data_IF_162883904505
#
_entry.id   IF_162883904505
#
_cell.length_a   1.000
_cell.length_b   1.000
_cell.length_c   1.000
_cell.angle_alpha   90.00
_cell.angle_beta   90.00
_cell.angle_gamma   90.00
#
_symmetry.space_group_name_H-M   'P 1'
#
loop_
_entity.id
_entity.type
_entity.pdbx_description
1 polymer ?
#
# COMPACT_ATOMS: atom_id res chain seq x y z
N UNK A 1 16.32 4.34 -11.53
CA UNK A 1 16.24 4.84 -10.93
C UNK A 1 14.82 4.00 -10.33
N UNK A 2 14.03 4.65 -9.14
CA UNK A 2 13.24 3.77 -8.61
C UNK A 2 12.04 4.93 -9.09
N UNK A 3 10.70 4.24 -9.71
CA UNK A 3 9.55 4.71 -9.85
C UNK A 3 8.64 5.48 -8.68
N UNK A 4 8.70 4.87 -7.78
CA UNK A 4 8.32 5.72 -6.53
C UNK A 4 8.02 7.11 -6.53
N UNK A 5 8.98 7.92 -7.36
CA UNK A 5 9.23 9.44 -7.30
C UNK A 5 9.14 9.65 -8.94
N UNK A 6 8.07 9.24 -9.44
CA UNK A 6 7.83 9.51 -11.27
C UNK A 6 8.28 11.16 -11.30
N UNK A 7 8.19 11.90 -10.07
CA UNK A 7 8.50 13.86 -10.44
C UNK A 7 9.57 13.47 -10.02
N UNK A 8 10.32 13.23 -9.22
CA UNK A 8 12.02 13.41 -8.82
C UNK A 8 12.62 12.59 -9.55
N UNK A 9 12.24 11.30 -10.15
CA UNK A 9 12.68 10.53 -11.74
C UNK A 9 13.29 11.16 -13.01
N UNK A 10 12.18 11.83 -12.89
CA UNK A 10 11.83 13.13 -14.14
C UNK A 10 12.77 14.28 -14.43
N UNK A 11 12.88 14.89 -13.10
CA UNK A 11 13.72 16.19 -12.51
C UNK A 11 15.47 15.41 -12.74
N UNK A 12 15.43 14.45 -11.73
CA UNK A 12 16.84 13.09 -12.05
C UNK A 12 17.11 13.30 -13.64
N UNK A 13 16.61 12.81 -14.26
CA UNK A 13 16.31 12.39 -15.02
C UNK A 13 16.85 13.80 -16.13
N UNK A 14 16.14 14.56 -16.33
CA UNK A 14 16.30 16.29 -16.83
C UNK A 14 18.06 16.78 -16.43
N UNK A 15 17.80 16.65 -15.64
CA UNK A 15 19.14 17.13 -14.80
C UNK A 15 20.37 16.42 -15.44
N UNK A 16 20.86 15.10 -15.68
CA UNK A 16 21.30 14.07 -15.84
C UNK A 16 21.77 14.53 -17.56
N UNK A 17 20.45 14.52 -18.52
CA UNK A 17 20.54 14.81 -20.24
C UNK A 17 21.02 15.79 -19.62
N UNK A 18 20.49 17.01 -19.17
CA UNK A 18 21.57 18.45 -19.43
C UNK A 18 23.07 18.56 -18.91
N UNK A 19 23.57 18.41 -17.96
CA UNK A 19 24.55 18.14 -17.58
C UNK A 19 25.36 16.74 -18.69
N UNK A 20 24.59 15.58 -19.44
CA UNK A 20 25.74 14.74 -20.45
C UNK A 20 25.48 15.96 -21.89
N UNK A 21 24.59 16.89 -22.01
CA UNK A 21 24.50 17.78 -22.75
C UNK A 21 25.67 18.63 -22.63
N UNK A 22 25.66 19.47 -21.60
CA UNK A 22 26.87 20.23 -21.40
C UNK A 22 28.39 19.79 -21.15
N UNK A 23 28.04 18.76 -20.85
CA UNK A 23 30.10 18.02 -20.81
C UNK A 23 30.55 17.92 -22.36
N UNK A 24 29.13 17.07 -22.91
CA UNK A 24 29.90 17.12 -24.37
C UNK A 24 29.69 17.79 -25.07
N UNK A 25 29.01 18.81 -25.21
CA UNK A 25 29.33 20.08 -26.04
C UNK A 25 29.81 21.07 -25.79
N UNK A 26 31.04 21.11 -24.38
CA UNK A 26 31.82 21.97 -24.47
C UNK A 26 32.91 21.69 -24.78
N UNK A 27 33.75 20.43 -24.87
CA UNK A 27 35.00 20.41 -25.59
C UNK A 27 34.67 20.69 -27.02
N UNK A 28 33.52 19.79 -27.47
CA UNK A 28 33.69 20.23 -28.74
C UNK A 28 33.13 21.79 -29.51
N UNK A 29 32.60 22.35 -28.45
CA UNK A 29 32.54 23.51 -29.11
C UNK A 29 34.42 24.66 -28.90
N UNK A 30 34.91 24.42 -27.80
CA UNK A 30 36.02 24.63 -27.43
C UNK A 30 36.89 24.09 -28.77
N UNK A 31 36.81 22.92 -29.00
CA UNK A 31 38.03 22.48 -30.17
C UNK A 31 37.39 23.29 -31.44
N UNK A 32 36.01 23.59 -31.68
CA UNK A 32 35.81 23.93 -32.98
C UNK A 32 36.05 25.50 -33.31
N UNK A 33 35.69 26.35 -31.91
CA UNK A 33 36.39 27.90 -31.82
C UNK A 33 37.82 27.47 -32.39
N UNK A 34 38.57 27.02 -31.56
CA UNK A 34 39.85 26.83 -31.77
C UNK A 34 40.37 26.68 -33.33
N UNK A 35 39.96 26.24 -34.06
CA UNK A 35 39.81 25.75 -35.51
C UNK A 35 39.34 26.94 -36.51
N UNK A 36 38.39 28.00 -35.71
CA UNK A 36 38.27 29.06 -36.29
C UNK A 36 36.91 28.93 -37.22
N UNK A 37 36.01 27.64 -36.71
CA UNK A 37 34.50 27.78 -37.23
C UNK A 37 33.70 28.50 -36.68
N UNK A 38 33.19 29.03 -37.48
CA UNK A 38 31.93 30.21 -37.16
C UNK A 38 30.42 29.95 -35.95
N UNK A 39 30.09 30.50 -34.99
CA UNK A 39 28.51 29.64 -34.81
C UNK A 39 27.56 28.59 -35.29
N UNK A 40 27.45 29.69 -36.59
CA UNK A 40 26.25 28.76 -37.00
C UNK A 40 27.24 27.05 -37.77
N UNK A 41 28.59 27.09 -38.35
CA UNK A 41 29.33 25.62 -38.36
C UNK A 41 29.19 24.86 -37.48
N UNK A 42 29.31 25.62 -36.04
CA UNK A 42 29.73 24.64 -35.24
C UNK A 42 28.23 23.78 -34.65
N UNK A 43 27.17 24.81 -34.59
CA UNK A 43 25.99 24.06 -34.59
C UNK A 43 25.55 23.14 -35.74
N UNK A 44 26.24 22.83 -36.47
CA UNK A 44 25.94 21.54 -37.84
C UNK A 44 26.64 20.41 -37.42
N UNK A 45 27.73 20.60 -37.20
CA UNK A 45 28.41 19.77 -36.39
C UNK A 45 28.43 18.73 -35.31
N UNK A 46 27.43 19.62 -33.94
CA UNK A 46 26.91 19.15 -33.12
C UNK A 46 25.80 18.32 -32.77
N UNK A 47 26.27 16.80 -33.16
CA UNK A 47 25.38 15.72 -32.64
C UNK A 47 25.31 15.30 -31.79
N UNK A 48 24.15 15.93 -30.94
CA UNK A 48 23.96 15.80 -29.29
C UNK A 48 23.83 14.36 -29.19
N UNK A 49 24.02 14.65 -28.34
CA UNK A 49 24.63 12.64 -27.33
C UNK A 49 23.56 12.74 -27.40
N UNK A 50 22.65 11.61 -27.55
CA UNK A 50 21.55 11.17 -27.45
C UNK A 50 21.16 9.96 -26.41
N UNK A 51 21.15 10.38 -25.39
CA UNK A 51 20.65 9.64 -24.14
C UNK A 51 18.96 9.07 -24.70
N UNK A 52 19.58 7.79 -24.68
CA UNK A 52 18.46 6.99 -24.94
C UNK A 52 18.02 5.99 -23.63
N UNK A 53 16.83 6.88 -23.09
CA UNK A 53 16.16 6.62 -21.64
C UNK A 53 15.10 5.26 -21.98
N UNK A 54 15.24 4.02 -21.61
CA UNK A 54 14.10 3.05 -21.47
C UNK A 54 13.69 2.51 -20.07
N UNK A 55 12.65 3.37 -19.83
CA UNK A 55 11.99 3.06 -18.73
C UNK A 55 11.39 1.79 -18.96
N UNK A 56 11.63 0.64 -17.74
CA UNK A 56 11.49 -1.02 -18.07
C UNK A 56 10.50 -1.25 -17.92
N UNK A 57 9.16 -0.27 -17.03
CA UNK A 57 7.88 -1.01 -16.85
C UNK A 57 6.10 0.21 -17.09
N UNK A 58 7.01 1.37 -17.11
CA UNK A 58 6.37 2.50 -17.59
C UNK A 58 6.97 3.40 -18.20
N UNK A 59 7.26 3.59 -20.19
CA UNK A 59 7.72 4.09 -21.20
C UNK A 59 7.08 5.38 -21.38
N UNK A 60 6.07 5.45 -20.85
CA UNK A 60 5.33 6.86 -20.86
C UNK A 60 5.06 7.72 -19.88
N UNK A 61 5.75 7.34 -19.04
CA UNK A 61 5.71 8.05 -17.64
C UNK A 61 4.48 8.28 -16.76
N UNK A 62 3.41 7.28 -17.26
CA UNK A 62 2.01 7.67 -17.20
C UNK A 62 1.97 7.15 -15.69
N UNK A 63 0.50 8.28 -15.17
CA UNK A 63 0.58 8.26 -13.43
C UNK A 63 -0.27 7.51 -13.13
N UNK A 64 -1.43 6.78 -14.39
CA UNK A 64 -2.65 5.38 -14.12
C UNK A 64 -1.77 4.06 -14.02
N UNK A 65 -0.52 4.31 -14.59
CA UNK A 65 0.31 2.83 -14.03
C UNK A 65 0.88 2.42 -13.02
N UNK A 66 0.96 4.23 -12.52
CA UNK A 66 1.76 3.97 -11.29
C UNK A 66 0.99 4.08 -9.68
N UNK A 67 -0.13 4.47 -10.36
CA UNK A 67 -0.98 5.06 -9.33
C UNK A 67 -2.15 3.79 -9.08
N UNK A 68 -2.72 3.67 -9.84
CA UNK A 68 -4.19 2.92 -10.37
C UNK A 68 -4.25 1.49 -8.89
N UNK A 69 -2.55 0.98 -8.53
CA UNK A 69 -2.92 -0.52 -7.96
C UNK A 69 -2.69 0.09 -6.64
N UNK A 70 -2.05 0.80 -6.24
CA UNK A 70 -1.66 1.64 -4.36
C UNK A 70 -3.02 1.80 -4.42
N UNK A 71 -3.75 3.23 -5.15
CA UNK A 71 -4.37 3.62 -4.41
C UNK A 71 -6.07 2.85 -4.65
N UNK A 72 -5.87 2.06 -5.39
CA UNK A 72 -7.24 0.95 -4.80
C UNK A 72 -7.16 0.38 -3.48
N UNK A 73 -6.18 -0.09 -3.41
CA UNK A 73 -5.93 -1.04 -2.38
C UNK A 73 -5.66 0.12 -1.16
N UNK A 74 -5.24 1.00 -0.70
CA UNK A 74 -5.48 2.57 0.05
C UNK A 74 -6.95 2.36 0.26
N UNK A 75 -7.76 2.82 -0.58
CA UNK A 75 -9.21 2.81 -0.17
C UNK A 75 -9.68 1.69 -0.21
N UNK A 76 -9.35 0.45 -0.37
CA UNK A 76 -9.95 -0.36 0.06
C UNK A 76 -9.61 -1.03 0.99
N UNK A 77 -8.16 -0.83 1.79
CA UNK A 77 -8.42 -0.98 3.14
C UNK A 77 -9.24 -0.12 4.33
N UNK A 78 -9.64 1.19 3.58
CA UNK A 78 -10.85 1.96 4.38
C UNK A 78 -12.33 1.14 4.56
N UNK A 79 -12.58 0.46 3.43
CA UNK A 79 -13.96 -0.27 3.15
C UNK A 79 -13.73 -1.38 4.21
N UNK A 80 -12.59 -2.40 4.17
CA UNK A 80 -12.18 -3.44 4.80
C UNK A 80 -12.45 -3.39 6.21
N UNK A 81 -11.76 -1.87 6.74
CA UNK A 81 -11.77 -1.55 8.21
C UNK A 81 -13.29 -1.44 8.78
N UNK A 82 -13.76 -0.36 7.68
CA UNK A 82 -15.55 -0.30 8.30
C UNK A 82 -16.26 -1.50 8.20
N UNK A 83 -16.10 -2.02 7.57
CA UNK A 83 -17.11 -3.29 7.22
C UNK A 83 -17.02 -4.73 8.14
N UNK A 84 -15.60 -4.30 8.38
CA UNK A 84 -15.04 -5.41 9.86
C UNK A 84 -15.44 -5.02 10.96
N UNK A 85 -15.83 -3.63 11.48
CA UNK A 85 -15.96 -3.13 12.38
C UNK A 85 -17.38 -2.86 13.00
N UNK A 86 -18.32 -2.53 11.36
CA UNK A 86 -19.71 -2.64 11.06
C UNK A 86 -20.06 -3.90 11.85
N UNK A 87 -19.79 -4.92 10.84
CA UNK A 87 -19.76 -6.67 11.35
C UNK A 87 -19.73 -7.22 12.99
N UNK A 88 -18.93 -6.40 13.48
CA UNK A 88 -18.11 -7.25 15.00
C UNK A 88 -19.63 -6.33 15.65
N UNK A 89 -19.16 -4.65 15.31
CA UNK A 89 -19.97 -4.08 16.09
C UNK A 89 -22.06 -4.24 15.92
N UNK A 90 -22.04 -4.39 15.44
CA UNK A 90 -23.81 -5.02 15.06
C UNK A 90 -24.33 -5.75 16.42
N UNK A 91 -23.47 -6.54 16.57
CA UNK A 91 -23.77 -7.71 17.30
C UNK A 91 -23.91 -7.40 19.43
N UNK A 92 -22.91 -5.96 19.71
CA UNK A 92 -23.26 -5.27 20.32
C UNK A 92 -24.16 -4.49 20.54
N UNK A 93 -24.55 -3.84 19.62
CA UNK A 93 -25.58 -2.74 19.10
C UNK A 93 -27.13 -3.48 18.99
N UNK A 94 -27.66 -4.98 18.47
CA UNK A 94 -28.66 -5.17 18.66
C UNK A 94 -28.58 -6.03 19.82
N UNK A 95 -27.48 -5.86 20.51
CA UNK A 95 -27.51 -6.85 21.60
C UNK A 95 -27.50 -8.53 21.23
N UNK A 96 -27.27 -8.62 20.29
CA UNK A 96 -27.24 -10.29 19.93
C UNK A 96 -25.91 -11.13 20.13
N UNK A 97 -24.64 -10.43 21.10
CA UNK A 97 -23.54 -11.06 21.14
C UNK A 97 -23.59 -12.28 21.86
N UNK A 98 -24.56 -12.08 23.29
CA UNK A 98 -24.39 -13.73 23.70
C UNK A 98 -25.07 -14.60 22.65
N UNK A 99 -25.99 -14.61 22.16
CA UNK A 99 -26.21 -15.66 21.07
C UNK A 99 -25.19 -16.39 20.26
N UNK A 100 -24.74 -14.91 19.94
CA UNK A 100 -23.43 -15.17 19.15
C UNK A 100 -22.16 -15.80 19.95
N UNK A 101 -22.10 -15.12 20.85
CA UNK A 101 -20.83 -16.32 21.67
C UNK A 101 -21.53 -17.96 21.78
N UNK A 102 -22.59 -17.80 22.28
CA UNK A 102 -23.36 -19.23 22.61
C UNK A 102 -23.09 -20.44 21.04
N UNK A 103 -23.45 -19.82 19.66
CA UNK A 103 -23.20 -20.26 18.60
C UNK A 103 -21.86 -21.06 18.59
N UNK A 104 -20.73 -20.03 18.81
CA UNK A 104 -19.43 -19.95 18.77
C UNK A 104 -19.11 -21.21 20.01
N UNK A 105 -19.93 -21.79 20.44
CA UNK A 105 -19.29 -22.52 21.80
C UNK A 105 -18.38 -22.03 22.74
N UNK A 106 -19.24 -20.70 22.69
CA UNK A 106 -18.03 -19.53 23.87
C UNK A 106 -16.65 -19.34 24.10
N UNK A 107 -15.98 -19.66 22.15
CA UNK A 107 -15.36 -19.80 21.89
C UNK A 107 -15.10 -18.37 21.00
N UNK A 108 -14.27 -16.95 21.40
CA UNK A 108 -14.63 -15.80 20.65
C UNK A 108 -13.45 -15.51 19.23
N UNK A 109 -12.34 -16.73 19.29
CA UNK A 109 -12.09 -16.84 18.28
C UNK A 109 -12.79 -17.58 16.86
N UNK A 110 -13.42 -18.78 17.52
CA UNK A 110 -14.17 -19.10 16.65
C UNK A 110 -15.59 -18.23 16.29
N UNK A 111 -15.77 -17.43 17.38
CA UNK A 111 -17.10 -16.24 17.07
C UNK A 111 -16.50 -15.80 15.48
N UNK A 112 -15.49 -14.86 16.13
CA UNK A 112 -14.55 -13.94 15.18
C UNK A 112 -14.77 -14.24 13.84
N UNK A 113 -13.61 -15.54 13.38
CA UNK A 113 -13.36 -16.27 12.43
C UNK A 113 -14.77 -16.28 11.47
N UNK A 114 -15.57 -17.13 12.53
CA UNK A 114 -17.22 -17.95 11.73
C UNK A 114 -17.82 -16.56 11.12
N UNK A 115 -17.37 -14.91 11.71
CA UNK A 115 -18.49 -13.54 11.78
C UNK A 115 -17.82 -13.05 10.20
N UNK A 116 -16.43 -13.22 10.24
CA UNK A 116 -15.68 -12.61 9.30
C UNK A 116 -15.54 -13.17 8.04
N UNK A 117 -15.24 -14.31 8.24
CA UNK A 117 -15.12 -15.41 6.77
C UNK A 117 -16.07 -14.92 5.66
N UNK A 118 -17.40 -14.91 5.91
CA UNK A 118 -17.78 -14.50 4.30
C UNK A 118 -17.66 -13.27 3.71
N UNK A 119 -17.37 -12.12 4.96
CA UNK A 119 -16.70 -10.69 4.05
C UNK A 119 -15.03 -11.08 4.19
N UNK A 120 -14.15 -11.95 4.52
CA UNK A 120 -12.89 -12.51 4.17
C UNK A 120 -12.99 -12.85 2.66
N UNK A 121 -13.97 -13.45 2.41
CA UNK A 121 -13.72 -14.35 0.76
C UNK A 121 -14.55 -13.08 -0.10
N UNK A 122 -15.23 -12.45 0.30
CA UNK A 122 -15.78 -11.77 -0.57
C UNK A 122 -14.45 -10.62 -0.87
N UNK A 123 -13.61 -10.03 -0.17
CA UNK A 123 -13.18 -9.22 -0.42
C UNK A 123 -11.62 -9.91 -0.63
N UNK A 124 -11.31 -11.10 -0.65
CA UNK A 124 -10.46 -11.78 -1.36
C UNK A 124 -11.09 -11.99 -3.06
N UNK A 125 -11.94 -12.08 -3.46
CA UNK A 125 -12.23 -12.11 -4.34
C UNK A 125 -12.49 -10.65 -5.04
N UNK A 126 -12.83 -9.83 -3.93
CA UNK A 126 -12.42 -8.31 -5.23
C UNK A 126 -10.95 -8.03 -5.19
N UNK A 127 -10.10 -8.37 -4.58
CA UNK A 127 -8.75 -8.06 -4.76
C UNK A 127 -8.07 -8.71 -5.84
N UNK A 128 -8.57 -9.93 -5.99
CA UNK A 128 -7.99 -10.70 -7.30
C UNK A 128 -8.58 -10.40 -8.44
N UNK A 129 -9.92 -10.34 -8.08
CA UNK A 129 -10.57 -9.30 -9.94
C UNK A 129 -9.89 -8.07 -9.75
N UNK A 130 -9.81 -7.06 -9.02
CA UNK A 130 -9.13 -6.19 -9.35
C UNK A 130 -7.74 -5.98 -9.85
N UNK A 131 -6.79 -6.94 -9.34
CA UNK A 131 -5.13 -7.35 -9.87
C UNK A 131 -6.00 -7.90 -11.33
N UNK A 132 -6.36 -8.91 -11.63
CA UNK A 132 -7.22 -9.47 -13.16
C UNK A 132 -7.58 -8.41 -13.75
N UNK A 133 -8.33 -7.42 -13.47
CA UNK A 133 -8.52 -5.81 -14.59
C UNK A 133 -7.04 -5.34 -14.45
N UNK A 134 -6.63 -4.60 -13.95
CA UNK A 134 -5.36 -4.00 -13.80
C UNK A 134 -4.29 -4.68 -14.63
N UNK A 135 -3.86 -6.39 -14.30
CA UNK A 135 -2.64 -6.68 -14.80
C UNK A 135 -3.37 -7.57 -16.20
N UNK A 136 -4.20 -8.26 -16.27
CA UNK A 136 -4.98 -9.05 -17.25
C UNK A 136 -5.58 -7.63 -18.56
N UNK A 137 -6.89 -7.16 -18.07
CA UNK A 137 -7.67 -6.11 -19.09
C UNK A 137 -6.92 -5.16 -19.30
N UNK A 138 -6.40 -4.32 -18.62
CA UNK A 138 -4.90 -3.53 -18.70
C UNK A 138 -3.96 -3.43 -19.30
N UNK A 139 -3.82 -4.32 -18.88
CA UNK A 139 -2.18 -5.19 -19.41
C UNK A 139 -1.33 -4.13 -18.55
N UNK A 140 -1.26 -3.52 -17.66
CA UNK A 140 0.11 -2.63 -16.83
C UNK A 140 1.06 -3.92 -16.72
N UNK A 141 1.94 -3.48 -16.87
CA UNK A 141 3.55 -4.66 -17.22
C UNK A 141 4.10 -4.57 -15.38
N UNK A 142 4.34 -5.57 -15.11
CA UNK A 142 4.23 -6.12 -13.64
C UNK A 142 5.66 -7.13 -13.89
N UNK A 143 6.65 -7.29 -12.95
CA UNK A 143 7.78 -8.15 -13.25
C UNK A 143 7.77 -9.39 -12.64
N UNK A 144 6.92 -9.79 -11.58
CA UNK A 144 6.36 -10.72 -10.86
C UNK A 144 5.44 -11.96 -11.30
N UNK A 145 5.01 -12.98 -10.98
CA UNK A 145 3.98 -13.49 -11.38
C UNK A 145 2.49 -13.18 -10.96
N UNK A 146 1.53 -13.70 -11.75
CA UNK A 146 0.28 -13.36 -11.00
C UNK A 146 0.17 -13.70 -9.44
N UNK A 147 0.55 -15.27 -8.86
CA UNK A 147 0.57 -15.58 -7.94
C UNK A 147 0.80 -14.95 -6.54
N UNK A 148 1.90 -14.49 -6.91
CA UNK A 148 3.09 -13.66 -5.71
C UNK A 148 2.17 -12.26 -5.46
N UNK A 149 1.62 -11.99 -6.29
CA UNK A 149 0.59 -10.46 -6.13
C UNK A 149 -0.64 -10.87 -5.43
N UNK A 150 -1.21 -12.10 -5.92
CA UNK A 150 -2.36 -11.96 -5.24
C UNK A 150 -2.50 -12.58 -3.86
N UNK A 151 -1.16 -13.47 -3.28
CA UNK A 151 -1.43 -14.10 -1.98
C UNK A 151 -0.56 -12.71 -1.34
N UNK A 152 0.28 -12.32 -1.53
CA UNK A 152 0.09 -10.53 -0.77
C UNK A 152 -0.89 -9.83 -0.38
N UNK A 153 -1.99 -9.55 -1.29
CA UNK A 153 -3.81 -8.98 -1.43
C UNK A 153 -4.40 -9.40 -0.37
N UNK A 154 -4.10 -11.26 -0.67
CA UNK A 154 -4.91 -11.97 0.44
C UNK A 154 -4.64 -11.78 1.85
N UNK A 155 -2.88 -11.73 2.06
CA UNK A 155 -2.35 -11.47 3.32
C UNK A 155 -2.79 -10.20 3.68
N UNK A 156 -2.69 -9.32 2.91
CA UNK A 156 -3.17 -7.52 3.36
C UNK A 156 -4.85 -7.24 3.64
N UNK A 157 -5.62 -8.26 2.86
CA UNK A 157 -6.88 -8.67 3.41
C UNK A 157 -7.19 -8.94 4.52
N UNK A 158 -6.86 -10.00 5.30
CA UNK A 158 -6.25 -10.81 6.65
C UNK A 158 -6.41 -9.76 7.37
N UNK A 159 -4.60 -9.28 7.04
CA UNK A 159 -3.79 -8.52 8.47
C UNK A 159 -4.91 -6.98 8.60
N UNK A 160 -5.42 -6.68 7.55
CA UNK A 160 -6.38 -5.26 7.74
C UNK A 160 -7.66 -6.00 8.55
N UNK A 161 -8.00 -6.62 7.99
CA UNK A 161 -9.45 -7.12 9.05
C UNK A 161 -8.93 -7.47 10.57
N UNK A 162 -7.52 -7.80 10.44
CA UNK A 162 -6.92 -8.11 11.78
C UNK A 162 -7.15 -6.73 12.76
N UNK A 163 -6.28 -5.96 12.06
CA UNK A 163 -6.39 -4.96 12.64
C UNK A 163 -7.74 -3.86 13.30
N UNK A 164 -8.53 -4.38 12.58
CA UNK A 164 -10.35 -3.70 12.67
C UNK A 164 -10.36 -4.67 14.39
N UNK A 165 -10.26 -5.84 13.89
CA UNK A 165 -10.68 -6.36 15.19
C UNK A 165 -9.83 -6.15 16.40
N UNK A 166 -8.86 -5.72 16.33
CA UNK A 166 -7.73 -5.38 17.08
C UNK A 166 -8.33 -4.03 17.90
N UNK A 167 -8.38 -3.27 17.09
CA UNK A 167 -9.31 -1.74 17.28
C UNK A 167 -10.32 -1.72 18.02
N UNK A 168 -11.51 -2.68 17.68
CA UNK A 168 -12.71 -2.68 18.07
C UNK A 168 -12.21 -3.39 19.59
N UNK A 169 -11.69 -4.15 19.42
CA UNK A 169 -11.35 -4.84 20.78
C UNK A 169 -10.52 -3.86 22.05
N UNK A 170 -10.28 -3.11 21.69
CA UNK A 170 -9.54 -2.27 22.46
C UNK A 170 -10.53 -1.03 22.69
N UNK A 171 -11.68 -0.80 21.96
CA UNK A 171 -12.62 0.54 22.26
C UNK A 171 -14.49 -0.27 22.00
N UNK A 172 -14.55 -1.51 22.63
CA UNK A 172 -15.81 -2.29 22.15
C UNK A 172 -16.86 -1.14 21.83
N UNK A 173 -16.93 0.18 21.45
CA UNK A 173 -18.26 0.64 21.15
C UNK A 173 -17.99 1.21 19.72
N UNK A 174 -19.38 1.08 19.13
CA UNK A 174 -19.11 1.16 17.80
C UNK A 174 -18.67 2.77 16.80
N UNK A 175 -19.82 3.60 17.61
CA UNK A 175 -19.19 4.74 17.58
C UNK A 175 -18.24 5.44 17.69
N UNK A 176 -17.17 5.19 18.37
CA UNK A 176 -15.73 5.70 18.62
C UNK A 176 -15.03 4.82 17.48
N UNK A 177 -15.35 3.02 17.34
CA UNK A 177 -14.21 2.74 16.72
C UNK A 177 -14.83 3.01 14.86
N UNK A 178 -15.67 3.37 14.84
CA UNK A 178 -16.15 3.97 13.08
C UNK A 178 -15.24 5.05 13.18
N UNK A 179 -15.06 6.49 13.99
CA UNK A 179 -14.03 7.35 14.21
C UNK A 179 -12.38 7.08 13.67
N UNK A 180 -12.17 6.26 15.00
CA UNK A 180 -10.80 5.63 15.10
C UNK A 180 -10.19 5.04 13.78
N UNK A 181 -11.35 4.08 13.66
CA UNK A 181 -10.79 3.56 11.68
C UNK A 181 -10.72 4.54 10.41
N UNK A 182 -11.85 5.83 10.91
CA UNK A 182 -11.44 6.67 9.69
C UNK A 182 -10.67 7.13 9.79
N UNK A 183 -10.08 7.71 10.96
CA UNK A 183 -8.77 8.49 11.00
C UNK A 183 -7.52 7.25 10.87
N UNK A 184 -7.25 5.98 11.21
CA UNK A 184 -6.34 5.01 11.06
C UNK A 184 -6.42 4.48 9.16
N UNK A 185 -8.00 4.99 8.81
CA UNK A 185 -7.77 5.15 7.41
C UNK A 185 -7.19 5.86 6.55
N UNK A 186 -7.59 7.24 6.86
CA UNK A 186 -6.75 8.21 6.09
C UNK A 186 -5.64 8.16 6.09
N UNK A 187 -5.10 8.13 7.37
CA UNK A 187 -3.56 8.45 8.10
C UNK A 187 -2.86 7.21 7.03
N UNK A 188 -3.39 6.25 7.13
CA UNK A 188 -2.95 5.09 6.50
C UNK A 188 -2.31 5.17 4.63
N UNK A 189 -3.32 6.32 4.17
CA UNK A 189 -3.76 6.44 2.81
C UNK A 189 -2.01 7.73 2.60
N UNK A 190 -2.46 8.59 3.80
CA UNK A 190 -0.69 9.62 3.68
C UNK A 190 0.37 9.08 3.86
N UNK A 191 0.46 8.08 4.90
CA UNK A 191 1.57 7.37 5.39
C UNK A 191 1.91 6.26 4.69
N UNK A 192 1.26 5.63 3.65
CA UNK A 192 1.62 4.24 2.97
C UNK A 192 2.75 4.28 1.75
N UNK A 193 3.47 5.59 1.73
CA UNK A 193 4.80 5.74 1.01
C UNK A 193 4.40 5.85 -0.42
N UNK A 194 3.05 5.73 -0.91
CA UNK A 194 3.13 6.03 -2.45
C UNK A 194 3.25 7.56 -3.08
N UNK A 195 2.63 8.90 -2.07
CA UNK A 195 2.45 9.78 -2.21
C UNK A 195 3.92 10.50 -1.59
N UNK A 196 4.15 9.97 -0.58
CA UNK A 196 5.81 10.43 -0.47
C UNK A 196 6.41 9.21 0.22
N UNK A 197 7.91 9.07 -0.16
CA UNK A 197 8.92 8.33 -0.06
C UNK A 197 8.88 8.35 1.20
N UNK A 198 9.15 7.19 1.96
CA UNK A 198 9.01 6.87 3.23
C UNK A 198 10.04 7.03 3.94
N UNK A 199 11.38 7.09 3.31
CA UNK A 199 12.64 7.78 3.96
C UNK A 199 12.99 8.32 3.71
N UNK A 200 12.11 9.27 3.32
CA UNK A 200 12.30 11.17 3.37
C UNK A 200 10.98 11.30 4.45
N UNK A 201 10.71 10.52 5.04
CA UNK A 201 10.07 11.45 6.17
C UNK A 201 10.58 11.67 7.73
N UNK A 202 10.45 12.25 8.02
CA UNK A 202 11.10 12.77 9.68
C UNK A 202 10.52 11.44 10.19
N UNK A 203 11.74 11.19 11.47
CA UNK A 203 11.78 9.77 12.36
C UNK A 203 10.48 9.58 12.71
N UNK A 204 9.83 10.55 13.59
CA UNK A 204 8.39 10.24 14.34
C UNK A 204 7.27 9.26 13.33
N UNK A 205 7.12 10.39 12.43
CA UNK A 205 6.54 10.09 11.43
C UNK A 205 6.32 8.75 10.47
N UNK A 206 7.69 8.54 10.01
CA UNK A 206 8.21 7.60 9.62
C UNK A 206 8.23 5.74 10.48
N UNK A 207 8.10 6.49 11.87
CA UNK A 207 7.61 5.16 12.83
C UNK A 207 6.61 4.52 13.15
N UNK A 208 5.47 5.93 13.11
CA UNK A 208 4.28 6.03 12.73
C UNK A 208 3.62 5.34 11.55
N UNK A 209 4.46 5.02 10.97
CA UNK A 209 3.60 4.40 8.86
C UNK A 209 3.75 3.03 9.75
N UNK A 210 4.46 2.35 10.22
CA UNK A 210 4.28 0.94 10.55
C UNK A 210 3.26 0.45 11.40
N UNK A 211 2.44 1.28 11.70
CA UNK A 211 1.00 1.25 12.40
C UNK A 211 -0.19 0.62 11.03
N UNK A 212 0.36 0.76 10.13
CA UNK A 212 -0.90 0.95 9.05
C UNK A 212 -0.55 -0.71 7.89
N UNK A 213 -1.26 -1.04 8.03
CA UNK A 213 -1.10 -2.75 6.92
C UNK A 213 -0.78 -1.77 6.09
N UNK A 214 -1.32 -1.21 5.42
CA UNK A 214 -0.99 -0.29 3.74
C UNK A 214 0.10 -0.13 3.45
N UNK A 215 0.78 0.41 4.27
CA UNK A 215 2.37 0.48 4.11
C UNK A 215 3.08 -0.80 3.83
N UNK A 216 2.87 -1.41 4.47
CA UNK A 216 3.65 -2.97 4.68
C UNK A 216 3.33 -3.44 3.34
N UNK A 217 2.48 -3.48 2.73
CA UNK A 217 1.37 -4.22 1.76
C UNK A 217 1.72 -3.11 -0.01
N UNK A 218 1.89 -1.93 0.55
CA UNK A 218 2.64 -0.87 -1.26
C UNK A 218 3.76 -1.43 -1.45
N UNK A 219 4.85 -1.35 -0.18
CA UNK A 219 6.23 -1.72 -0.18
C UNK A 219 6.41 -3.45 -0.71
N UNK A 220 6.00 -4.37 -0.25
CA UNK A 220 5.50 -5.51 -0.82
C UNK A 220 5.41 -5.45 -2.01
N UNK A 221 4.42 -4.61 -3.07
CA UNK A 221 3.05 -4.86 -3.63
C UNK A 221 4.32 -3.79 -4.81
N UNK A 222 5.09 -2.89 -4.51
CA UNK A 222 6.05 -1.95 -5.62
C UNK A 222 7.22 -3.09 -5.78
N UNK A 223 7.61 -3.67 -5.14
CA UNK A 223 8.64 -4.76 -5.19
C UNK A 223 8.82 -5.66 -5.94
N UNK A 224 7.44 -6.18 -6.16
CA UNK A 224 6.88 -7.13 -6.67
C UNK A 224 6.58 -6.87 -7.98
N UNK A 225 6.07 -5.72 -8.42
CA UNK A 225 5.72 -4.70 -9.80
C UNK A 225 6.63 -4.50 -10.30
N UNK A 226 7.52 -3.74 -10.05
CA UNK A 226 8.84 -3.30 -10.45
C UNK A 226 10.32 -3.68 -10.04
N UNK A 227 10.79 -4.13 -9.08
CA UNK A 227 12.20 -4.76 -8.42
C UNK A 227 12.14 -6.24 -8.99
N UNK A 228 11.53 -7.57 -8.40
CA UNK A 228 11.46 -8.67 -8.68
C UNK A 228 12.80 -8.72 -7.49
N UNK A 229 12.90 -8.19 -6.57
CA UNK A 229 14.40 -8.46 -5.67
C UNK A 229 14.10 -9.57 -4.54
N UNK A 230 13.13 -10.16 -4.62
CA UNK A 230 12.68 -11.46 -3.59
C UNK A 230 12.16 -11.42 -2.80
N UNK A 231 12.15 -12.47 -2.15
CA UNK A 231 11.57 -12.37 -0.46
C UNK A 231 12.68 -11.93 0.71
N UNK A 232 14.30 -12.08 0.34
CA UNK A 232 14.78 -11.70 0.95
C UNK A 232 14.70 -9.67 1.62
N UNK A 233 13.94 -8.95 0.49
CA UNK A 233 13.64 -7.76 0.80
C UNK A 233 12.05 -7.58 1.23
N UNK A 234 11.57 -8.42 1.39
CA UNK A 234 10.24 -8.06 1.15
C UNK A 234 9.51 -8.97 3.17
N UNK A 235 10.63 -9.75 3.30
CA UNK A 235 10.14 -10.43 4.64
C UNK A 235 9.93 -9.67 5.58
N UNK A 236 10.76 -8.77 6.00
CA UNK A 236 10.06 -7.49 6.99
C UNK A 236 8.25 -7.17 6.53
N UNK A 237 8.16 -6.93 5.95
CA UNK A 237 6.66 -6.33 5.78
C UNK A 237 6.03 -7.54 5.74
N UNK A 238 6.07 -8.47 5.20
CA UNK A 238 5.40 -10.01 5.44
C UNK A 238 5.16 -10.34 6.77
N UNK A 239 6.18 -10.48 7.48
CA UNK A 239 6.36 -10.66 9.00
C UNK A 239 5.84 -9.38 9.73
N UNK A 240 5.70 -8.22 9.53
CA UNK A 240 4.73 -6.69 9.62
C UNK A 240 2.97 -7.57 10.11
N UNK A 241 3.15 -7.52 8.53
CA UNK A 241 1.30 -8.35 8.56
C UNK A 241 0.40 -9.60 9.26
N UNK A 242 1.83 -10.20 9.27
CA UNK A 242 1.43 -11.28 10.19
C UNK A 242 1.34 -10.91 11.81
N UNK A 243 2.21 -9.81 12.27
CA UNK A 243 2.13 -9.36 13.69
C UNK A 243 0.76 -8.55 13.72
N UNK A 244 0.00 -7.90 12.81
CA UNK A 244 -1.19 -7.54 13.17
C UNK A 244 -2.31 -8.66 13.19
N UNK A 245 -1.87 -9.85 12.67
CA UNK A 245 -3.15 -11.12 13.00
C UNK A 245 -2.94 -11.35 14.63
N UNK A 246 -1.45 -11.40 15.23
CA UNK A 246 -1.19 -11.90 16.02
C UNK A 246 -1.87 -10.91 17.41
N UNK A 247 -1.51 -9.31 17.16
CA UNK A 247 -2.09 -8.22 18.26
C UNK A 247 -3.71 -8.88 18.32
N UNK A 248 -4.28 -8.82 17.00
CA UNK A 248 -6.01 -9.32 17.24
C UNK A 248 -6.34 -10.16 17.92
N UNK A 249 -5.24 -11.67 18.49
CA UNK A 249 -5.37 -12.79 18.61
C UNK A 249 -5.16 -12.35 20.32
N UNK A 250 -4.21 -11.85 20.78
CA UNK A 250 -3.88 -11.43 22.08
C UNK A 250 -5.38 -10.62 22.51
N UNK A 251 -6.12 -9.56 21.94
CA UNK A 251 -6.98 -9.02 22.75
C UNK A 251 -8.45 -9.50 22.33
N UNK A 252 -8.63 -10.63 22.14
CA UNK A 252 -10.19 -11.58 21.67
C UNK A 252 -10.75 -11.65 23.00
N UNK A 253 -9.70 -12.45 24.27
CA UNK A 253 -10.00 -12.15 25.79
C UNK A 253 -10.74 -11.19 25.86
N UNK A 254 -10.08 -9.75 25.74
CA UNK A 254 -10.55 -8.65 26.37
C UNK A 254 -12.17 -8.34 25.70
N UNK A 255 -12.12 -8.18 24.69
CA UNK A 255 -13.18 -8.47 23.63
C UNK A 255 -14.49 -9.42 23.85
N UNK A 256 -13.97 -10.77 24.61
CA UNK A 256 -14.91 -11.81 25.13
C UNK A 256 -15.45 -11.21 26.49
N UNK A 257 -14.58 -10.32 27.65
CA UNK A 257 -15.03 -9.60 28.41
C UNK A 257 -16.12 -8.99 28.23
N UNK A 258 -15.90 -7.87 27.10
CA UNK A 258 -16.62 -6.32 26.88
C UNK A 258 -17.95 -6.75 26.35
N UNK A 259 -17.95 -7.87 25.76
CA UNK A 259 -19.57 -8.73 25.56
C UNK A 259 -20.52 -8.80 26.59
N UNK A 260 -19.71 -9.88 27.17
CA UNK A 260 -20.15 -10.65 28.56
C UNK A 260 -20.79 -9.66 29.58
N UNK A 261 -19.61 -8.51 29.55
CA UNK A 261 -20.48 -7.55 30.70
C UNK A 261 -21.39 -6.20 30.25
N UNK A 262 -21.94 -6.87 29.05
CA UNK A 262 -23.37 -5.64 28.86
C UNK A 262 -23.00 -3.98 29.02
N UNK A 263 -21.48 -3.59 29.20
CA UNK A 263 -21.18 -2.28 29.68
C UNK A 263 -21.32 -1.55 28.38
N UNK A 264 -21.18 -1.57 27.22
CA UNK A 264 -20.96 -1.05 25.86
C UNK A 264 -22.37 -1.12 25.36
N UNK A 265 -23.45 -1.74 25.27
CA UNK A 265 -24.78 -1.64 24.54
C UNK A 265 -25.19 -0.66 24.95
N UNK A 266 -25.39 0.28 25.63
CA UNK A 266 -25.50 1.74 25.88
C UNK A 266 -24.98 3.11 25.44
N UNK A 267 -23.80 2.31 24.54
CA UNK A 267 -23.06 4.03 24.17
C UNK A 267 -23.64 3.96 22.79
N UNK A 268 -24.39 4.76 22.43
CA UNK A 268 -24.92 5.08 21.39
C UNK A 268 -23.52 5.90 20.28
#
# INVERSE_FOLDING_TARGET
>A
YHYALLSVGGEVRGAFETLLRTLSLAPVVVQATAMGLGENQITTFLLPVRSSSHPLFNPDLDYSVYLSNPFFFVFFQVIILLVTVYAIGSEIKFRTGDEWLEAARMNMFVAVVGKLLPYTIIFCIMSVFANYIMFGVMHIPFACGFWPLNLTAILFVVATQALAVFLFSLFPAIAIVISVVSMVGSLGATLCGVTFPVDSMYAPVHFASYLFPVRHFVEINQNLLYGDYGFPYTWVNVSSLFAFMLLALALLPHLKTAILSHKYENIR
#
